data_IF_921006160619
#
_entry.id   IF_921006160619
#
_cell.length_a   1.000
_cell.length_b   1.000
_cell.length_c   1.000
_cell.angle_alpha   90.00
_cell.angle_beta   90.00
_cell.angle_gamma   90.00
#
_symmetry.space_group_name_H-M   'P 1'
#
loop_
_entity.id
_entity.type
_entity.pdbx_description
1 polymer ?
#
# COMPACT_ATOMS: atom_id res chain seq x y z
N UNK A 1 33.19 -48.49 21.52
CA UNK A 1 33.77 -46.91 20.67
C UNK A 1 32.69 -47.37 19.30
N UNK A 2 31.15 -46.74 19.90
CA UNK A 2 30.19 -46.18 19.08
C UNK A 2 29.05 -45.47 18.97
N UNK A 3 29.10 -44.90 20.00
CA UNK A 3 27.97 -43.74 20.90
C UNK A 3 28.07 -42.46 20.09
N UNK A 4 28.99 -42.09 19.16
CA UNK A 4 29.00 -40.92 18.04
C UNK A 4 28.15 -41.18 16.79
N UNK A 5 27.86 -42.08 16.62
CA UNK A 5 26.51 -42.20 15.05
C UNK A 5 25.47 -41.89 15.38
N UNK A 6 24.76 -42.00 16.92
CA UNK A 6 23.12 -42.05 16.89
C UNK A 6 22.98 -40.74 17.45
N UNK A 7 24.08 -39.52 17.43
CA UNK A 7 23.60 -38.54 18.13
C UNK A 7 23.25 -37.82 16.65
N UNK A 8 23.99 -37.74 15.96
CA UNK A 8 23.82 -37.18 14.25
C UNK A 8 22.50 -37.09 13.59
N UNK A 9 21.79 -38.37 13.49
CA UNK A 9 20.24 -38.75 13.30
C UNK A 9 19.52 -37.37 14.20
N UNK A 10 19.74 -37.60 15.41
CA UNK A 10 18.19 -36.51 16.17
C UNK A 10 18.93 -35.69 16.38
N UNK A 11 20.12 -34.95 15.76
CA UNK A 11 20.32 -33.42 15.89
C UNK A 11 19.55 -33.01 14.60
N UNK A 12 19.64 -33.77 13.81
CA UNK A 12 19.73 -33.40 12.06
C UNK A 12 18.13 -33.49 12.05
N UNK A 13 16.91 -34.46 13.00
CA UNK A 13 15.89 -34.71 12.97
C UNK A 13 15.58 -33.28 13.56
N UNK A 14 15.99 -33.34 14.91
CA UNK A 14 15.50 -31.92 15.67
C UNK A 14 15.80 -30.37 15.29
N UNK A 15 16.41 -30.55 14.15
CA UNK A 15 16.74 -29.26 13.63
C UNK A 15 15.93 -29.29 12.23
N UNK A 16 15.72 -30.07 11.52
CA UNK A 16 14.36 -30.03 10.42
C UNK A 16 13.26 -29.91 10.86
N UNK A 17 13.13 -30.51 11.98
CA UNK A 17 11.75 -30.18 12.68
C UNK A 17 11.15 -28.33 13.37
N UNK A 18 12.25 -28.09 13.68
CA UNK A 18 12.73 -26.24 14.41
C UNK A 18 12.37 -25.48 12.60
N UNK A 19 13.12 -25.68 11.47
CA UNK A 19 12.71 -25.41 10.37
C UNK A 19 11.52 -25.64 9.66
N UNK A 20 10.86 -26.48 9.90
CA UNK A 20 9.28 -26.80 9.30
C UNK A 20 8.58 -25.81 10.04
N UNK A 21 8.94 -25.40 11.49
CA UNK A 21 7.97 -24.90 12.59
C UNK A 21 8.21 -23.28 12.58
N UNK A 22 9.07 -22.87 11.36
CA UNK A 22 9.14 -21.47 11.24
C UNK A 22 8.82 -20.74 10.03
N UNK A 23 7.72 -21.35 9.60
CA UNK A 23 6.69 -20.99 8.83
C UNK A 23 5.90 -20.17 9.07
N UNK A 24 5.76 -18.41 9.71
CA UNK A 24 5.01 -17.84 10.67
C UNK A 24 4.45 -16.95 9.46
N UNK A 25 3.00 -17.36 9.26
CA UNK A 25 2.28 -16.51 8.67
C UNK A 25 1.78 -15.60 9.50
N UNK A 26 2.56 -14.47 9.84
CA UNK A 26 2.43 -13.37 10.73
C UNK A 26 1.15 -12.40 10.17
N UNK A 27 -0.03 -12.04 10.71
CA UNK A 27 -0.60 -11.45 10.00
C UNK A 27 -0.39 -9.82 10.93
N UNK A 28 0.29 -8.46 10.36
CA UNK A 28 0.47 -7.28 10.84
C UNK A 28 -0.68 -6.35 11.31
N UNK A 29 -0.69 -6.11 12.62
CA UNK A 29 -1.93 -4.68 12.92
C UNK A 29 -1.16 -3.75 12.94
N UNK A 30 -1.38 -2.37 12.15
CA UNK A 30 -1.07 -1.25 11.43
C UNK A 30 -2.11 -0.26 13.16
N UNK A 31 -1.20 0.15 13.43
CA UNK A 31 -2.30 1.69 14.23
C UNK A 31 -1.95 2.65 13.65
N UNK A 32 -2.86 3.09 12.91
CA UNK A 32 -2.99 4.33 12.20
C UNK A 32 -2.99 5.51 12.91
N UNK A 33 -1.69 6.28 12.18
CA UNK A 33 -1.35 7.46 13.37
C UNK A 33 -0.64 7.25 14.35
N UNK A 34 0.06 6.24 14.12
CA UNK A 34 0.69 6.07 15.56
C UNK A 34 0.32 6.37 17.00
N UNK A 35 0.89 6.83 17.26
CA UNK A 35 0.97 7.54 19.05
C UNK A 35 0.13 8.52 19.20
N UNK A 36 -0.34 9.29 17.72
CA UNK A 36 -1.35 10.56 17.84
C UNK A 36 -2.86 9.58 17.18
N UNK A 37 -2.85 8.40 17.09
CA UNK A 37 -4.36 7.81 16.59
C UNK A 37 -5.17 8.79 15.17
N UNK A 38 -6.29 8.17 15.27
CA UNK A 38 -7.22 9.37 14.35
C UNK A 38 -7.59 10.55 14.94
N UNK A 39 -7.06 11.87 14.49
CA UNK A 39 -7.54 12.85 14.90
C UNK A 39 -7.14 13.68 13.65
N UNK A 40 -8.04 15.30 13.69
CA UNK A 40 -7.22 16.10 12.79
C UNK A 40 -6.38 16.16 12.67
N UNK A 41 -5.26 15.71 11.80
CA UNK A 41 -3.76 16.08 11.23
C UNK A 41 -3.21 17.17 11.41
N UNK A 42 -1.96 17.21 12.18
CA UNK A 42 -1.18 18.32 12.73
C UNK A 42 -0.66 19.39 11.72
N UNK A 43 -0.37 18.64 10.45
CA UNK A 43 0.01 19.23 8.86
C UNK A 43 -0.47 18.38 7.85
N UNK A 44 -0.58 19.06 6.74
CA UNK A 44 -0.67 18.70 5.98
C UNK A 44 -0.10 17.28 5.10
N UNK A 45 -0.63 16.31 4.45
CA UNK A 45 -0.41 15.20 4.19
C UNK A 45 0.04 14.29 5.31
N UNK A 46 0.06 14.20 6.61
CA UNK A 46 0.05 13.42 7.95
C UNK A 46 -0.37 12.06 7.78
N UNK A 47 -1.79 11.53 7.27
CA UNK A 47 -1.86 10.76 6.91
C UNK A 47 -1.27 9.95 5.71
N UNK A 48 -1.56 10.61 4.63
CA UNK A 48 -0.57 10.17 3.04
C UNK A 48 0.67 9.44 3.23
N UNK A 49 1.44 10.48 4.37
CA UNK A 49 2.26 9.79 4.49
C UNK A 49 2.85 8.61 5.62
N UNK A 50 1.68 8.92 6.45
CA UNK A 50 1.83 7.35 7.09
C UNK A 50 1.19 6.13 6.61
N UNK A 51 0.29 5.87 5.29
CA UNK A 51 0.22 4.92 4.55
C UNK A 51 1.34 4.61 3.86
N UNK A 52 1.74 5.76 3.06
CA UNK A 52 3.20 5.27 1.92
C UNK A 52 4.30 4.82 2.88
N UNK A 53 4.61 5.46 4.56
CA UNK A 53 5.77 4.65 4.87
C UNK A 53 4.89 2.91 5.67
N UNK A 54 4.37 2.41 5.23
CA UNK A 54 3.66 0.93 5.45
C UNK A 54 2.94 0.08 4.32
N UNK A 55 3.45 -0.83 4.36
CA UNK A 55 3.28 -1.97 3.12
C UNK A 55 2.09 -3.28 3.90
N UNK A 56 1.24 -2.56 3.48
CA UNK A 56 0.31 -3.19 3.94
C UNK A 56 -0.52 -4.28 2.57
N UNK A 57 -0.52 -5.77 3.36
CA UNK A 57 -1.20 -7.06 2.61
C UNK A 57 -2.61 -7.74 3.14
N UNK A 58 -3.03 -8.75 2.57
CA UNK A 58 -4.19 -9.14 1.93
C UNK A 58 -3.86 -9.96 3.64
N UNK A 59 -5.03 -9.92 4.98
CA UNK A 59 -4.45 -10.76 6.12
C UNK A 59 -3.96 -9.59 7.12
N UNK A 60 -3.52 -8.39 6.73
CA UNK A 60 -3.43 -7.97 7.83
C UNK A 60 -4.36 -7.15 8.27
N UNK A 61 -4.68 -5.76 9.26
CA UNK A 61 -5.53 -5.45 9.69
C UNK A 61 -4.99 -3.67 10.14
N UNK A 62 -6.22 -3.02 10.23
CA UNK A 62 -5.87 -1.37 10.74
C UNK A 62 -6.12 -1.42 11.85
N UNK A 63 -5.95 -0.93 12.68
CA UNK A 63 -6.49 -0.96 14.46
C UNK A 63 -6.54 1.09 14.15
N UNK A 64 -7.69 2.16 14.48
CA UNK A 64 -8.07 3.02 14.43
C UNK A 64 -8.14 3.66 15.66
N UNK A 65 -7.61 4.25 16.81
CA UNK A 65 -7.95 4.82 18.25
C UNK A 65 -8.26 6.67 17.97
N UNK A 66 -9.35 6.81 18.57
CA UNK A 66 -10.06 7.90 18.53
C UNK A 66 -11.10 8.27 19.98
N UNK A 67 -11.45 9.34 20.04
CA UNK A 67 -12.42 9.68 21.06
C UNK A 67 -13.63 9.56 20.25
N UNK A 68 -14.78 8.95 20.28
CA UNK A 68 -15.76 8.69 20.03
C UNK A 68 -16.94 9.95 20.45
N UNK A 69 -16.32 10.87 21.19
CA UNK A 69 -17.24 12.02 21.19
C UNK A 69 -16.62 12.86 20.73
N UNK A 70 -15.47 12.84 19.68
CA UNK A 70 -15.32 14.12 18.85
C UNK A 70 -15.14 13.47 17.03
N UNK A 71 -14.91 12.01 17.01
CA UNK A 71 -14.45 11.50 15.66
C UNK A 71 -15.21 10.28 15.68
N UNK A 72 -15.76 9.87 14.46
CA UNK A 72 -15.91 8.95 14.20
C UNK A 72 -14.84 8.51 12.85
N UNK A 73 -15.12 7.44 12.41
CA UNK A 73 -14.81 6.45 11.48
C UNK A 73 -15.79 6.13 10.37
N UNK A 74 -15.59 6.06 9.05
CA UNK A 74 -16.13 6.01 7.97
C UNK A 74 -15.54 5.83 6.32
N UNK A 75 -15.70 4.36 6.32
CA UNK A 75 -15.29 3.62 4.83
C UNK A 75 -15.87 3.81 3.88
N UNK A 76 -15.90 4.54 2.61
CA UNK A 76 -16.42 5.36 2.02
C UNK A 76 -15.71 5.18 0.69
N UNK A 77 -16.26 5.05 -0.98
CA UNK A 77 -15.91 4.87 -2.44
C UNK A 77 -15.18 6.67 -2.03
N UNK A 78 -14.43 6.40 -3.13
CA UNK A 78 -13.10 7.33 -3.69
C UNK A 78 -13.35 8.64 -4.10
N UNK A 79 -14.85 8.80 -5.05
CA UNK A 79 -15.99 9.91 -5.03
C UNK A 79 -16.11 10.49 -3.40
N UNK A 80 -16.64 10.05 -2.52
CA UNK A 80 -16.65 10.85 -0.98
C UNK A 80 -15.53 10.94 -0.26
N UNK A 81 -14.58 9.61 -0.23
CA UNK A 81 -13.00 10.79 -0.20
C UNK A 81 -12.43 11.83 -0.70
N UNK A 82 -12.61 12.25 -1.98
CA UNK A 82 -12.38 13.17 -2.91
C UNK A 82 -12.85 14.60 -2.48
N UNK A 83 -14.15 14.24 -2.12
CA UNK A 83 -15.21 15.51 -2.20
C UNK A 83 -15.54 15.76 -0.72
N UNK A 84 -14.95 14.55 0.54
CA UNK A 84 -15.49 14.75 1.51
C UNK A 84 -16.82 14.59 1.93
N UNK A 85 -17.20 14.06 1.13
CA UNK A 85 -19.05 13.66 1.25
C UNK A 85 -19.50 12.30 1.69
N UNK A 86 -20.33 11.91 2.33
CA UNK A 86 -20.85 10.91 2.94
C UNK A 86 -22.27 10.34 2.41
N UNK A 87 -22.03 10.41 1.01
CA UNK A 87 -23.64 10.09 0.14
C UNK A 87 -23.93 8.53 -0.04
N UNK A 88 -22.73 7.88 -0.04
CA UNK A 88 -22.55 6.06 0.15
C UNK A 88 -21.85 5.73 0.95
N UNK A 89 -21.82 6.07 2.24
CA UNK A 89 -20.73 5.09 3.17
C UNK A 89 -20.75 3.39 3.21
N UNK A 90 -19.93 3.22 3.22
CA UNK A 90 -19.70 1.27 3.02
C UNK A 90 -19.85 0.93 4.64
N UNK A 91 -19.14 1.75 5.34
CA UNK A 91 -19.20 1.34 7.19
C UNK A 91 -19.25 2.68 7.90
N UNK A 92 -19.43 2.47 8.69
CA UNK A 92 -19.46 3.64 9.51
C UNK A 92 -19.24 2.71 11.36
N UNK A 93 -17.92 3.44 11.95
CA UNK A 93 -17.40 3.12 13.29
C UNK A 93 -17.77 4.47 14.10
N UNK A 94 -18.49 4.22 15.15
CA UNK A 94 -18.54 4.84 16.50
C UNK A 94 -17.89 4.66 17.78
N UNK A 95 -16.99 3.51 17.74
CA UNK A 95 -16.41 3.20 18.88
C UNK A 95 -15.27 3.28 18.21
N UNK A 96 -13.91 2.89 19.17
CA UNK A 96 -12.94 3.18 19.59
C UNK A 96 -12.36 2.13 20.42
N UNK A 97 -11.10 1.11 19.91
CA UNK A 97 -10.50 0.86 18.37
C UNK A 97 -11.21 0.38 17.68
N UNK A 98 -11.59 0.66 16.78
CA UNK A 98 -12.11 0.12 15.77
C UNK A 98 -10.66 -0.69 14.51
N UNK A 99 -11.19 -2.14 14.88
CA UNK A 99 -10.05 -2.72 14.24
C UNK A 99 -10.79 -3.32 12.75
N UNK A 100 -9.68 -3.11 11.43
CA UNK A 100 -10.79 -3.47 10.39
C UNK A 100 -9.59 -4.68 9.31
N UNK A 101 -9.85 -5.70 9.47
CA UNK A 101 -9.45 -6.69 8.60
C UNK A 101 -9.49 -6.41 7.32
N UNK A 102 -7.88 -6.49 6.49
CA UNK A 102 -7.61 -6.33 5.09
C UNK A 102 -7.74 -7.24 4.10
N UNK A 103 -8.99 -7.69 3.86
CA UNK A 103 -9.47 -9.06 3.33
C UNK A 103 -9.43 -9.08 1.27
N UNK A 104 -8.90 -8.00 1.21
CA UNK A 104 -8.38 -7.94 -0.64
C UNK A 104 -8.74 -7.62 -0.96
N UNK A 105 -7.29 -7.19 -1.95
CA UNK A 105 -6.18 -6.10 -2.53
C UNK A 105 -7.15 -5.51 -3.00
N UNK A 106 -6.24 -3.77 -2.88
CA UNK A 106 -6.68 -2.41 -3.77
C UNK A 106 -6.73 -1.90 -2.81
N UNK A 107 -7.51 -0.59 -3.03
CA UNK A 107 -7.55 0.85 -2.14
C UNK A 107 -8.74 0.88 -1.75
N UNK A 108 -8.26 1.21 0.18
CA UNK A 108 -9.60 1.40 0.97
C UNK A 108 -9.65 2.90 1.67
N UNK A 109 -10.80 3.53 0.99
CA UNK A 109 -11.12 5.06 1.78
C UNK A 109 -11.91 4.88 2.99
N UNK A 110 -10.72 5.71 3.96
CA UNK A 110 -11.29 6.36 5.33
C UNK A 110 -11.67 7.65 5.46
N UNK A 111 -12.77 8.23 6.18
CA UNK A 111 -13.12 9.80 6.37
C UNK A 111 -13.67 10.06 7.70
N UNK A 112 -12.91 10.97 8.39
CA UNK A 112 -13.91 11.53 9.63
C UNK A 112 -15.08 12.12 9.01
N UNK A 113 -16.48 11.71 9.39
CA UNK A 113 -17.98 13.06 8.71
C UNK A 113 -18.46 13.57 9.97
N UNK A 114 -17.56 13.96 11.14
CA UNK A 114 -17.63 15.16 12.07
C UNK A 114 -17.04 16.44 11.21
N UNK A 115 -18.18 17.16 11.69
CA UNK A 115 -18.03 18.92 10.79
C UNK A 115 -17.10 18.78 10.11
N UNK A 116 -15.95 19.56 9.51
CA UNK A 116 -15.13 19.75 8.80
C UNK A 116 -14.11 18.95 8.30
N UNK A 117 -13.88 17.84 9.33
CA UNK A 117 -12.24 17.23 10.10
C UNK A 117 -12.50 16.49 8.69
N UNK A 118 -12.44 16.17 7.78
CA UNK A 118 -12.49 15.53 6.67
C UNK A 118 -11.74 16.42 5.69
N UNK A 119 -11.81 17.58 5.57
CA UNK A 119 -11.74 18.40 4.83
C UNK A 119 -10.40 19.34 5.19
N UNK A 120 -10.29 18.97 7.06
CA UNK A 120 -9.34 20.01 7.72
C UNK A 120 -8.32 18.50 7.27
N UNK A 121 -8.34 17.32 6.64
CA UNK A 121 -7.29 16.58 6.05
C UNK A 121 -7.50 15.00 6.99
N UNK A 122 -8.78 14.65 7.74
CA UNK A 122 -8.63 13.36 8.62
C UNK A 122 -9.93 12.95 7.72
N UNK A 123 -8.43 12.14 6.88
CA UNK A 123 -9.25 10.93 5.66
C UNK A 123 -8.04 10.64 5.28
N UNK A 124 -7.67 9.10 4.67
CA UNK A 124 -6.29 8.51 4.42
C UNK A 124 -7.03 7.37 3.38
N UNK A 125 -6.12 6.88 2.40
CA UNK A 125 -6.42 5.78 1.54
C UNK A 125 -5.61 5.04 1.82
N UNK A 126 -5.89 3.67 1.60
CA UNK A 126 -4.73 2.79 2.52
C UNK A 126 -4.99 1.75 1.17
N UNK A 127 -3.60 1.44 0.21
CA UNK A 127 -3.22 0.77 -0.27
C UNK A 127 -3.37 -0.85 -0.15
N UNK A 128 -3.87 -2.15 -0.31
CA UNK A 128 -4.04 -3.43 0.12
C UNK A 128 -2.93 -4.27 -0.46
N UNK A 129 -2.21 -4.47 -0.70
CA UNK A 129 -1.02 -5.52 -1.53
C UNK A 129 -1.56 -7.11 -1.27
N UNK A 130 -1.85 -7.91 -2.59
CA UNK A 130 -1.83 -9.34 -2.47
C UNK A 130 -0.92 -10.07 -1.51
N UNK A 131 -1.16 -11.36 -0.75
CA UNK A 131 -0.38 -11.51 0.03
C UNK A 131 -0.35 -13.06 -1.05
N UNK A 132 0.89 -12.68 -1.83
CA UNK A 132 1.72 -14.19 -2.57
C UNK A 132 2.39 -14.52 -1.79
N UNK A 133 1.99 -16.44 -1.27
CA UNK A 133 2.99 -16.79 -0.94
C UNK A 133 4.56 -17.47 -1.35
N UNK A 134 5.38 -17.44 -0.60
CA UNK A 134 6.85 -17.52 -1.12
C UNK A 134 6.99 -18.54 -2.02
N UNK A 135 5.73 -19.55 -2.09
CA UNK A 135 5.91 -20.94 -3.22
C UNK A 135 5.20 -20.29 -4.96
N UNK A 136 4.47 -19.83 -4.70
CA UNK A 136 4.20 -18.91 -5.59
C UNK A 136 4.99 -18.42 -7.12
N UNK A 137 5.34 -19.13 -7.93
CA UNK A 137 5.94 -18.94 -9.37
C UNK A 137 5.38 -16.92 -9.23
N UNK A 138 6.34 -16.05 -9.94
CA UNK A 138 6.06 -15.21 -10.26
C UNK A 138 4.58 -15.02 -11.70
N UNK A 139 3.47 -14.61 -11.36
CA UNK A 139 2.48 -14.38 -12.45
C UNK A 139 3.36 -13.52 -13.40
N UNK A 140 3.50 -14.26 -14.61
CA UNK A 140 4.05 -13.70 -15.74
C UNK A 140 3.00 -12.55 -16.32
N UNK A 141 3.33 -11.10 -16.83
CA UNK A 141 2.43 -9.91 -17.12
C UNK A 141 1.48 -11.51 -18.26
N UNK A 142 -0.09 -11.73 -17.99
CA UNK A 142 -0.78 -11.79 -19.18
C UNK A 142 -0.66 -11.15 -20.21
N UNK A 143 -0.28 -11.84 -21.45
CA UNK A 143 -0.04 -10.93 -22.75
C UNK A 143 -1.76 -10.66 -23.27
N UNK A 144 -0.86 -9.20 -23.37
CA UNK A 144 -2.62 -8.20 -24.12
C UNK A 144 -2.98 -9.29 -25.10
N UNK A 145 -4.66 -9.08 -25.24
CA UNK A 145 -5.54 -10.02 -26.47
C UNK A 145 -4.73 -8.78 -27.48
N UNK A 146 -4.16 -10.39 -28.56
CA UNK A 146 -4.43 -9.86 -29.96
C UNK A 146 -4.98 -9.38 -30.27
N UNK A 147 -4.39 -7.78 -31.13
CA UNK A 147 -5.71 -7.54 -32.14
C UNK A 147 -6.32 -8.28 -32.91
N UNK A 148 -7.60 -8.55 -33.18
CA UNK A 148 -8.09 -9.46 -34.24
C UNK A 148 -8.01 -8.49 -35.98
N UNK A 149 -7.83 -8.82 -36.62
CA UNK A 149 -7.36 -8.37 -38.00
C UNK A 149 -9.21 -7.89 -38.45
N UNK A 150 -9.03 -6.59 -38.28
CA UNK A 150 -10.01 -5.80 -39.22
C UNK A 150 -10.13 -6.11 -40.62
N UNK A 151 -11.05 -6.79 -41.43
CA UNK A 151 -11.31 -6.73 -42.99
C UNK A 151 -11.06 -5.45 -43.18
N UNK A 152 -10.33 -5.33 -44.32
CA UNK A 152 -9.94 -4.24 -45.21
C UNK A 152 -11.29 -4.09 -46.45
N UNK A 153 -11.67 -3.18 -46.31
CA UNK A 153 -12.66 -2.46 -47.50
C UNK A 153 -12.08 -2.69 -48.93
N UNK A 154 -12.75 -3.19 -49.88
CA UNK A 154 -12.48 -3.27 -51.30
C UNK A 154 -11.98 -1.61 -51.58
N UNK A 155 -11.05 -1.27 -52.14
CA UNK A 155 -10.33 0.15 -53.32
C UNK A 155 -10.89 0.04 -53.89
N UNK A 156 -11.98 0.94 -54.33
CA UNK A 156 -12.21 1.43 -55.91
C UNK A 156 -12.70 2.58 -56.68
N UNK A 157 -11.50 3.29 -57.39
CA UNK A 157 -11.43 4.24 -57.67
C UNK A 157 -11.39 4.04 -59.46
N UNK A 158 -11.78 4.63 -60.39
CA UNK A 158 -11.06 6.18 -60.45
C UNK A 158 -11.70 6.91 -61.99
N UNK A 159 -11.34 8.25 -61.30
CA UNK A 159 -11.36 9.30 -61.71
C UNK A 159 -11.77 9.91 -63.10
N UNK A 160 -12.71 11.73 -63.25
CA UNK A 160 -12.22 12.42 -63.82
C UNK A 160 -12.74 13.54 -63.84
N UNK A 161 -12.60 14.61 -63.71
CA UNK A 161 -12.34 16.14 -64.70
C UNK A 161 -13.18 17.04 -63.96
N UNK A 162 -13.70 18.36 -63.80
CA UNK A 162 -13.23 19.49 -64.63
C UNK A 162 -12.89 20.67 -63.74
N UNK A 163 -11.51 21.53 -64.13
CA UNK A 163 -11.71 22.70 -63.52
C UNK A 163 -12.36 23.59 -64.74
N UNK A 164 -12.60 25.05 -64.25
CA UNK A 164 -11.18 26.18 -63.59
C UNK A 164 -12.23 27.31 -62.67
N UNK A 165 -11.24 27.99 -61.80
CA UNK A 165 -10.83 29.31 -61.69
C UNK A 165 -11.51 30.46 -61.62
N UNK A 166 -11.86 31.61 -60.61
CA UNK A 166 -10.87 32.05 -59.68
C UNK A 166 -11.04 32.64 -58.34
N UNK A 167 -9.49 32.79 -57.59
CA UNK A 167 -8.80 33.55 -56.66
C UNK A 167 -9.88 34.88 -55.84
N UNK A 168 -9.55 34.35 -54.32
CA UNK A 168 -8.99 36.15 -54.28
C UNK A 168 -8.15 35.65 -52.66
N UNK A 169 -7.08 36.17 -52.31
CA UNK A 169 -6.08 35.96 -51.45
C UNK A 169 -6.49 36.29 -50.24
N UNK A 170 -6.29 36.31 -48.95
CA UNK A 170 -4.91 37.34 -48.50
C UNK A 170 -4.34 36.36 -47.42
N UNK A 171 -3.29 35.59 -46.61
CA UNK A 171 -2.30 35.79 -45.78
C UNK A 171 -1.43 37.04 -45.56
N UNK A 172 -0.77 37.55 -45.02
CA UNK A 172 -0.52 36.86 -43.69
C UNK A 172 -0.26 37.65 -42.11
N UNK A 173 0.75 37.49 -41.37
CA UNK A 173 1.50 37.84 -40.31
C UNK A 173 0.81 37.76 -38.67
N UNK A 174 1.84 37.38 -38.04
CA UNK A 174 3.04 37.40 -37.75
C UNK A 174 3.82 37.52 -36.43
N UNK A 175 4.55 36.60 -36.27
CA UNK A 175 5.69 37.15 -35.21
C UNK A 175 5.78 37.25 -33.54
N UNK A 176 6.24 36.36 -32.77
CA UNK A 176 7.74 36.37 -31.84
C UNK A 176 7.42 36.62 -30.13
N UNK A 177 8.25 35.74 -29.79
CA UNK A 177 9.41 35.93 -28.78
C UNK A 177 9.08 35.43 -26.84
N UNK A 178 9.98 35.12 -26.34
CA UNK A 178 11.01 35.40 -25.44
C UNK A 178 10.21 34.58 -24.12
N UNK A 179 11.02 33.52 -23.58
CA UNK A 179 12.50 33.48 -23.10
C UNK A 179 12.76 34.11 -21.96
N UNK A 180 13.06 33.10 -20.98
CA UNK A 180 13.63 33.17 -19.76
C UNK A 180 13.10 32.38 -18.10
N UNK A 181 14.17 31.07 -18.53
CA UNK A 181 14.46 30.98 -16.70
C UNK A 181 15.48 31.12 -16.75
N UNK A 182 16.41 31.60 -15.07
CA UNK A 182 17.27 30.56 -14.80
C UNK A 182 17.03 30.33 -13.44
N UNK A 183 17.53 28.85 -12.81
CA UNK A 183 18.65 28.59 -11.29
C UNK A 183 17.70 28.77 -10.40
N UNK A 184 17.54 27.82 -9.25
CA UNK A 184 18.69 26.94 -8.89
C UNK A 184 18.93 27.05 -7.63
N UNK A 185 18.63 26.93 -6.40
CA UNK A 185 18.88 27.26 -4.70
C UNK A 185 18.66 25.82 -4.18
N UNK A 186 19.31 24.95 -3.90
CA UNK A 186 19.36 23.77 -3.28
C UNK A 186 20.34 23.74 -2.06
N UNK A 187 18.97 23.52 -1.24
CA UNK A 187 20.00 23.01 0.73
C UNK A 187 18.99 22.02 0.91
N UNK A 188 20.26 20.98 0.52
CA UNK A 188 19.64 19.21 1.08
C UNK A 188 19.43 19.42 2.75
N UNK A 189 18.76 19.36 3.48
CA UNK A 189 19.02 19.01 5.15
C UNK A 189 18.38 17.21 5.07
N UNK A 190 19.40 16.27 5.16
CA UNK A 190 19.65 14.95 5.76
C UNK A 190 18.73 15.19 7.03
N UNK A 191 17.68 14.61 7.11
CA UNK A 191 17.35 14.29 8.60
C UNK A 191 17.60 12.44 8.20
N UNK A 192 18.57 12.62 9.61
CA UNK A 192 18.73 11.31 9.56
C UNK A 192 17.87 9.79 9.98
N UNK A 193 17.73 9.07 9.71
CA UNK A 193 16.89 7.88 9.52
C UNK A 193 17.17 7.35 10.70
N UNK A 194 16.49 7.77 12.02
CA UNK A 194 16.39 6.58 13.15
C UNK A 194 15.16 5.73 12.88
N UNK A 195 16.11 5.03 12.67
CA UNK A 195 15.87 3.52 12.19
C UNK A 195 15.60 2.54 13.70
N UNK A 196 14.81 3.21 14.82
CA UNK A 196 13.97 3.14 15.88
C UNK A 196 13.63 1.86 16.06
N UNK A 197 14.58 0.68 15.40
CA UNK A 197 13.74 -1.05 16.16
C UNK A 197 13.19 -0.84 17.21
N UNK A 198 12.24 -0.36 17.80
CA UNK A 198 11.18 -0.54 19.12
C UNK A 198 10.65 -2.01 18.96
N UNK A 199 10.67 -2.45 20.15
CA UNK A 199 9.19 -3.69 20.56
C UNK A 199 9.16 -4.63 19.31
N UNK A 200 10.19 -5.65 19.11
CA UNK A 200 9.98 -7.28 19.35
C UNK A 200 10.49 -7.77 19.66
N UNK A 201 10.70 -7.12 21.25
CA UNK A 201 11.61 -8.35 21.85
C UNK A 201 11.12 -8.64 23.40
N UNK A 202 9.73 -9.33 23.38
CA UNK A 202 9.36 -9.55 24.48
C UNK A 202 8.72 -11.31 24.42
N UNK A 203 8.79 -11.82 22.72
CA UNK A 203 7.99 -13.46 22.30
C UNK A 203 9.55 -14.07 22.08
N UNK A 204 10.70 -13.09 21.68
CA UNK A 204 12.24 -14.61 21.64
C UNK A 204 12.84 -14.82 22.93
N UNK A 205 12.18 -13.99 24.07
CA UNK A 205 13.25 -13.94 25.18
C UNK A 205 12.33 -15.63 26.24
N UNK A 206 11.08 -15.51 25.89
CA UNK A 206 10.33 -15.94 26.54
C UNK A 206 10.33 -17.52 26.19
N UNK A 207 10.72 -17.45 24.57
CA UNK A 207 10.80 -18.64 24.08
C UNK A 207 12.39 -19.67 23.93
N UNK A 208 13.08 -18.55 23.94
CA UNK A 208 14.50 -18.79 25.12
C UNK A 208 14.60 -19.61 25.98
N UNK A 209 13.53 -19.02 27.05
CA UNK A 209 13.43 -19.42 28.49
C UNK A 209 12.82 -20.69 28.44
N UNK A 210 12.41 -20.90 27.57
CA UNK A 210 11.23 -22.46 27.74
C UNK A 210 12.26 -23.59 26.88
N UNK A 211 13.08 -23.34 26.11
CA UNK A 211 14.11 -24.00 25.55
C UNK A 211 15.50 -24.36 26.64
N UNK A 212 15.38 -23.15 27.42
CA UNK A 212 16.98 -23.04 28.17
C UNK A 212 16.48 -24.12 29.56
N UNK A 213 15.30 -24.51 29.96
CA UNK A 213 14.99 -25.57 30.65
C UNK A 213 15.28 -26.64 30.49
N UNK A 214 14.98 -27.25 29.27
CA UNK A 214 14.54 -28.94 28.85
C UNK A 214 16.73 -29.11 27.84
N UNK A 215 17.13 -28.22 28.15
CA UNK A 215 18.39 -28.55 27.93
C UNK A 215 19.66 -28.84 29.72
N UNK A 216 19.01 -28.68 30.59
CA UNK A 216 19.54 -28.50 31.88
C UNK A 216 19.35 -29.22 32.12
N UNK A 217 18.55 -30.42 32.02
CA UNK A 217 17.62 -31.92 33.04
C UNK A 217 18.83 -33.28 31.96
N UNK A 218 19.23 -33.06 30.59
CA UNK A 218 20.14 -34.18 30.11
C UNK A 218 21.59 -33.97 30.07
N UNK A 219 21.84 -33.64 30.80
CA UNK A 219 23.62 -33.30 31.16
C UNK A 219 23.71 -33.13 32.26
N UNK A 220 22.78 -34.69 33.38
CA UNK A 220 23.25 -35.14 35.01
C UNK A 220 22.82 -36.49 34.46
#
# INVERSE_FOLDING_TARGET
MNMLLHKKPFVLSFSALVIVFSCQCSATQFKVGDSSGWVIPPYPLYYTKWSYSHFMRVGDSLEFHFDPKFYNLVQVQKSDYEHCTTLKPQLVFSTSPAIIPLKEKGTLFFICTISNYCCLGQKIAITVHENIPPWLPPLSPSSAPSPSRVPLPPSSAPASSISPVPANSTAPGGNNNGGNSPTQGEKSNAVALVYRNSTFNVSFWRILSMFGSFFGLWMI
#
